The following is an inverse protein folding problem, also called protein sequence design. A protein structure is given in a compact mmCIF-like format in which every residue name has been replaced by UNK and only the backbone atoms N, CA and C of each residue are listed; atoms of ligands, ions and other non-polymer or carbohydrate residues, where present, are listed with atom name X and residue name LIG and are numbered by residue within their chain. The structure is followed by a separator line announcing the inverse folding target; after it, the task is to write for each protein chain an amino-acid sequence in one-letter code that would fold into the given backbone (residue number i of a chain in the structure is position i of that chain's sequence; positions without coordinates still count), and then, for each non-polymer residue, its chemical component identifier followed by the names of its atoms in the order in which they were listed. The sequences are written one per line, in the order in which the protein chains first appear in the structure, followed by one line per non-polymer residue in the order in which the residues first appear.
data_IF_894304114285
#
_entry.id   IF_894304114285
#
_cell.length_a   1.000
_cell.length_b   1.000
_cell.length_c   1.000
_cell.angle_alpha   90.00
_cell.angle_beta   90.00
_cell.angle_gamma   90.00
#
_symmetry.space_group_name_H-M   'P 1'
#
loop_
_entity.id
_entity.type
_entity.pdbx_description
1 polymer ?
#
# COMPACT_ATOMS: atom_id res chain seq x y z
N UNK A 1 25.77 -1.92 -8.04
CA UNK A 1 24.38 -1.67 -7.12
C UNK A 1 23.91 -3.15 -7.39
N UNK A 2 23.92 -3.44 -6.36
CA UNK A 2 22.92 -4.64 -6.16
C UNK A 2 21.63 -3.72 -5.36
N UNK A 3 20.60 -3.94 -6.58
CA UNK A 3 18.90 -3.24 -5.97
C UNK A 3 18.38 -4.22 -5.71
N UNK A 4 18.11 -3.78 -4.05
CA UNK A 4 17.62 -4.69 -3.21
C UNK A 4 16.21 -4.78 -4.20
N UNK A 5 15.04 -5.99 -4.01
CA UNK A 5 13.95 -5.98 -4.18
C UNK A 5 13.24 -4.80 -2.78
N UNK A 6 12.27 -3.66 -3.98
CA UNK A 6 11.41 -3.05 -2.75
C UNK A 6 10.39 -3.19 -2.74
N UNK A 7 9.54 -3.37 -1.89
CA UNK A 7 7.70 -3.80 -2.09
C UNK A 7 7.40 -3.73 -1.10
N UNK A 8 5.83 -3.15 -1.51
CA UNK A 8 4.61 -2.49 -0.96
C UNK A 8 4.03 -3.58 0.09
N UNK A 9 4.47 -2.95 1.33
CA UNK A 9 3.61 -3.71 2.90
C UNK A 9 2.21 -3.39 2.73
N UNK A 10 1.18 -3.77 2.77
CA UNK A 10 -0.22 -3.64 3.35
C UNK A 10 -0.26 -4.11 4.69
N UNK A 11 -0.78 -3.15 5.62
CA UNK A 11 -1.42 -3.42 6.45
C UNK A 11 -2.75 -3.28 7.06
N UNK A 12 -3.53 -4.14 7.29
CA UNK A 12 -5.39 -3.92 7.73
C UNK A 12 -4.85 -4.25 9.48
N UNK A 13 -5.58 -3.02 9.86
CA UNK A 13 -6.36 -2.82 10.97
C UNK A 13 -7.38 -2.89 11.38
N UNK A 14 -8.35 -2.88 12.70
CA UNK A 14 -9.74 -2.51 13.28
C UNK A 14 -9.24 -2.02 14.59
N UNK A 15 -10.04 -0.47 14.88
CA UNK A 15 -9.67 -0.23 16.41
C UNK A 15 -11.56 -0.34 16.71
N UNK A 16 -11.76 -0.86 17.63
CA UNK A 16 -13.69 -0.76 18.07
C UNK A 16 -13.91 1.03 18.41
N UNK A 17 -14.96 1.24 17.89
CA UNK A 17 -15.54 2.67 18.18
C UNK A 17 -16.37 2.74 19.16
N UNK A 18 -17.15 1.14 19.13
CA UNK A 18 -18.39 1.36 19.92
C UNK A 18 -19.40 0.95 19.74
N UNK A 19 -20.43 0.14 20.27
CA UNK A 19 -22.44 0.26 20.31
C UNK A 19 -22.25 -1.01 18.80
N UNK A 20 -20.56 -2.03 18.92
CA UNK A 20 -20.55 -3.17 17.99
C UNK A 20 -20.00 -2.63 16.83
N UNK A 21 -19.48 -1.21 16.46
CA UNK A 21 -18.82 -0.91 15.32
C UNK A 21 -17.14 -0.81 15.25
N UNK A 22 -16.98 -1.23 14.23
CA UNK A 22 -15.26 -0.77 13.50
C UNK A 22 -14.43 0.22 12.70
N UNK A 23 -13.71 1.10 13.45
CA UNK A 23 -12.93 1.38 12.43
C UNK A 23 -11.71 0.72 11.05
N UNK A 24 -12.05 1.00 10.45
CA UNK A 24 -11.04 0.00 10.02
C UNK A 24 -10.34 0.90 9.06
N UNK A 25 -9.13 0.96 9.35
CA UNK A 25 -8.04 1.26 8.70
C UNK A 25 -7.04 0.62 8.09
N UNK A 26 -5.98 1.17 7.10
CA UNK A 26 -4.70 0.47 6.47
C UNK A 26 -3.90 1.30 6.21
N UNK A 27 -2.50 0.75 6.44
CA UNK A 27 -1.36 1.23 6.18
C UNK A 27 -0.67 0.46 4.99
N UNK A 28 -0.11 1.67 4.02
CA UNK A 28 1.02 1.23 2.76
C UNK A 28 2.32 2.05 3.34
N UNK A 29 3.40 0.71 3.21
CA UNK A 29 4.58 1.11 3.75
C UNK A 29 5.24 0.46 2.41
N UNK A 30 6.54 1.48 2.67
CA UNK A 30 7.38 0.76 1.51
C UNK A 30 8.75 -0.09 2.50
N UNK A 31 8.75 -1.33 2.24
CA UNK A 31 9.79 -2.61 2.82
C UNK A 31 10.70 -2.59 1.46
N UNK A 32 12.29 -2.83 2.00
CA UNK A 32 13.57 -3.10 1.36
C UNK A 32 13.82 -4.34 1.91
N UNK A 33 13.85 -5.22 0.59
CA UNK A 33 14.78 -6.76 1.44
C UNK A 33 16.41 -6.26 1.21
N UNK A 34 16.65 -5.70 2.22
CA UNK A 34 18.12 -5.98 2.19
C UNK A 34 19.23 -7.59 2.28
N UNK A 35 20.02 -7.95 1.28
CA UNK A 35 20.39 -9.38 1.12
C UNK A 35 21.01 -9.84 2.19
N UNK A 36 21.38 -9.17 3.13
CA UNK A 36 21.48 -9.66 4.52
C UNK A 36 20.50 -10.01 5.89
N UNK A 37 19.98 -11.24 5.85
CA UNK A 37 19.08 -11.43 6.40
C UNK A 37 17.75 -11.37 6.68
N UNK A 38 16.95 -12.14 6.07
CA UNK A 38 15.63 -12.03 6.86
C UNK A 38 15.50 -11.53 8.36
N UNK A 39 14.87 -10.41 8.33
CA UNK A 39 14.02 -10.08 9.04
C UNK A 39 12.98 -10.15 8.87
N UNK A 40 12.54 -11.80 8.93
CA UNK A 40 11.55 -12.51 9.10
C UNK A 40 11.40 -12.41 10.85
N UNK A 41 10.98 -11.05 11.25
CA UNK A 41 10.46 -11.01 12.67
C UNK A 41 9.45 -9.67 12.78
N UNK A 42 8.17 -10.74 12.95
CA UNK A 42 6.88 -10.15 12.85
C UNK A 42 6.79 -9.04 14.76
N UNK A 43 7.96 -8.29 14.33
CA UNK A 43 7.88 -7.18 15.46
C UNK A 43 6.79 -6.17 15.14
N UNK A 44 5.80 -5.75 15.51
CA UNK A 44 4.88 -5.01 15.59
C UNK A 44 5.47 -3.99 15.76
N UNK A 45 5.72 -3.04 14.66
CA UNK A 45 5.90 -1.21 14.79
C UNK A 45 7.52 -1.16 13.76
N UNK A 46 7.73 -2.16 13.06
CA UNK A 46 9.16 -1.93 12.52
C UNK A 46 9.14 -0.31 11.53
N UNK A 47 10.34 0.36 11.04
CA UNK A 47 10.81 1.37 10.77
C UNK A 47 10.34 1.61 9.49
N UNK A 48 9.57 0.95 8.69
CA UNK A 48 9.17 0.88 7.53
C UNK A 48 8.80 2.72 6.87
N UNK A 49 9.24 3.26 6.16
CA UNK A 49 8.43 4.35 5.19
C UNK A 49 6.73 4.41 4.73
N UNK A 50 6.39 4.99 5.88
CA UNK A 50 4.46 4.98 5.54
C UNK A 50 4.50 6.03 4.45
N UNK A 51 3.79 5.42 3.76
CA UNK A 51 3.41 5.96 2.52
C UNK A 51 2.34 6.61 2.05
N UNK A 52 1.23 5.57 2.56
CA UNK A 52 -0.11 6.08 2.45
C UNK A 52 -1.13 5.28 3.85
N UNK A 53 -2.24 5.86 4.21
CA UNK A 53 -2.90 5.44 5.20
C UNK A 53 -4.11 5.86 5.01
N UNK A 54 -5.42 5.32 4.65
CA UNK A 54 -6.71 5.20 4.60
C UNK A 54 -7.56 4.48 5.68
N UNK A 55 -9.04 4.56 5.29
CA UNK A 55 -10.15 4.40 6.45
C UNK A 55 -11.28 3.73 5.60
N UNK A 56 -11.41 2.97 5.64
CA UNK A 56 -13.05 2.50 5.35
C UNK A 56 -14.17 2.70 6.21
N UNK A 57 -14.67 3.77 5.62
CA UNK A 57 -16.20 4.12 6.72
C UNK A 57 -17.61 3.48 5.82
N UNK A 58 -18.30 3.35 6.83
CA UNK A 58 -19.76 3.05 6.62
C UNK A 58 -20.05 1.56 6.31
N UNK A 59 -19.09 1.10 7.08
CA UNK A 59 -19.56 -0.65 6.91
C UNK A 59 -19.58 -1.09 8.52
N UNK A 60 -20.05 -2.09 8.90
CA UNK A 60 -20.24 -3.08 9.87
C UNK A 60 -19.92 -4.84 10.25
N UNK A 61 -18.86 -4.57 10.53
CA UNK A 61 -18.40 -6.62 10.49
C UNK A 61 -18.56 -7.15 11.95
N UNK A 62 -18.75 -8.28 11.84
CA UNK A 62 -19.37 -9.47 13.45
C UNK A 62 -18.31 -9.46 14.35
N UNK A 63 -16.93 -9.21 13.57
CA UNK A 63 -15.57 -9.30 14.25
C UNK A 63 -14.56 -8.38 14.17
N UNK A 64 -13.46 -8.45 14.96
CA UNK A 64 -12.02 -7.64 14.57
C UNK A 64 -11.15 -8.19 13.37
N UNK A 65 -11.28 -9.17 12.86
CA UNK A 65 -10.45 -9.90 12.22
C UNK A 65 -11.08 -9.76 10.92
N UNK A 66 -12.64 -10.22 10.45
CA UNK A 66 -13.56 -9.57 9.44
C UNK A 66 -13.11 -8.09 8.99
N UNK A 67 -12.77 -7.02 10.54
CA UNK A 67 -12.92 -5.74 10.10
C UNK A 67 -11.54 -5.58 9.53
N UNK A 68 -10.57 -6.48 10.14
CA UNK A 68 -9.00 -5.80 9.57
C UNK A 68 -8.63 -6.42 7.91
N UNK A 69 -9.24 -7.67 7.95
CA UNK A 69 -9.29 -8.25 6.53
C UNK A 69 -10.03 -7.55 5.81
N UNK A 70 -11.02 -6.89 6.09
CA UNK A 70 -11.54 -5.88 5.04
C UNK A 70 -10.64 -4.89 4.65
N UNK A 71 -10.41 -3.77 5.77
CA UNK A 71 -8.96 -2.87 5.69
C UNK A 71 -8.03 -3.30 5.11
N UNK A 72 -7.62 -4.34 5.39
CA UNK A 72 -6.05 -4.92 4.43
C UNK A 72 -6.51 -5.04 2.80
N UNK A 73 -7.63 -5.62 2.35
CA UNK A 73 -8.12 -5.78 0.98
C UNK A 73 -8.39 -4.24 0.89
N UNK A 74 -9.01 -3.42 0.74
CA UNK A 74 -8.78 -2.02 0.61
C UNK A 74 -7.56 -1.29 0.64
N UNK A 75 -6.92 -1.48 0.87
CA UNK A 75 -5.55 -1.47 1.49
C UNK A 75 -4.70 -1.97 -0.09
N UNK A 76 -4.73 -3.00 -0.35
CA UNK A 76 -4.19 -3.82 -1.39
C UNK A 76 -4.98 -3.17 -2.67
N UNK A 77 -6.38 -2.84 -2.43
CA UNK A 77 -6.64 -2.46 -3.88
C UNK A 77 -6.12 -1.11 -4.13
N UNK A 78 -6.11 0.00 -2.80
CA UNK A 78 -5.51 1.29 -3.44
C UNK A 78 -3.59 1.70 -3.27
N UNK A 79 -2.93 0.30 -3.14
CA UNK A 79 -2.06 0.29 -3.39
C UNK A 79 -1.65 0.07 -5.23
N UNK A 80 -2.77 -1.06 -5.55
CA UNK A 80 -2.26 -1.15 -6.95
C UNK A 80 -2.84 -0.11 -7.77
N UNK A 81 -4.26 0.73 -7.30
CA UNK A 81 -4.32 1.78 -8.35
C UNK A 81 -3.30 2.67 -8.04
N UNK A 82 -2.54 2.84 -7.16
CA UNK A 82 -1.03 3.63 -6.84
C UNK A 82 -0.10 3.57 -7.66
N UNK A 83 0.26 2.88 -8.15
CA UNK A 83 1.23 1.91 -8.71
C UNK A 83 1.15 2.32 -9.97
N UNK A 84 -0.29 1.68 -10.55
CA UNK A 84 -0.79 2.24 -12.07
C UNK A 84 -0.94 3.71 -12.26
N UNK A 85 -1.28 4.28 -11.49
CA UNK A 85 -1.63 5.84 -11.84
C UNK A 85 0.05 6.41 -12.06
N UNK A 86 0.89 5.52 -11.33
CA UNK A 86 2.09 6.33 -10.73
C UNK A 86 2.99 5.99 -12.38
N UNK A 87 2.81 4.28 -13.00
CA UNK A 87 3.09 3.97 -14.21
C UNK A 87 2.54 4.84 -15.70
N UNK A 88 0.97 5.25 -14.95
CA UNK A 88 0.61 6.18 -16.09
C UNK A 88 1.32 7.37 -16.25
N UNK A 89 1.41 8.16 -15.00
CA UNK A 89 2.12 9.05 -15.06
C UNK A 89 3.61 9.48 -15.87
N UNK A 90 4.27 8.51 -15.83
CA UNK A 90 5.96 8.15 -16.14
C UNK A 90 5.52 7.96 -17.26
N UNK A 91 4.69 7.09 -17.79
CA UNK A 91 4.34 7.25 -19.43
C UNK A 91 3.80 8.32 -19.76
N UNK A 92 3.01 9.04 -19.62
CA UNK A 92 2.50 10.44 -19.92
C UNK A 92 3.61 11.09 -20.22
N UNK A 93 4.26 11.55 -18.92
CA UNK A 93 5.72 12.30 -18.97
C UNK A 93 7.06 11.86 -19.81
N UNK A 94 6.73 10.66 -20.27
CA UNK A 94 8.26 10.46 -21.34
C UNK A 94 7.52 10.76 -22.55
N UNK A 95 5.75 10.75 -23.10
CA UNK A 95 5.70 11.50 -24.06
C UNK A 95 5.71 12.43 -24.48
N UNK A 96 5.58 13.87 -23.65
CA UNK A 96 5.32 14.87 -23.26
C UNK A 96 7.18 15.57 -23.84
N UNK A 97 7.93 14.23 -23.16
CA UNK A 97 9.33 14.80 -23.47
C UNK A 97 9.99 14.00 -24.79
N UNK A 98 9.71 13.68 -25.19
CA UNK A 98 9.44 12.93 -26.45
C UNK A 98 9.69 13.70 -27.78
N UNK A 99 10.22 14.49 -28.33
CA UNK A 99 9.61 15.34 -29.45
C UNK A 99 8.91 13.85 -30.88
N UNK A 100 7.75 14.55 -31.51
CA UNK A 100 7.35 13.46 -32.77
C UNK A 100 8.24 13.02 -33.53
N UNK A 101 8.28 11.57 -33.92
CA UNK A 101 9.24 11.04 -34.80
C UNK A 101 9.08 12.22 -36.09
N UNK A 102 10.53 12.56 -36.85
CA UNK A 102 10.82 13.15 -38.14
C UNK A 102 9.99 11.94 -38.89
N UNK A 103 8.70 12.53 -39.21
CA UNK A 103 8.45 11.46 -40.50
C UNK A 103 9.28 11.61 -42.05
N UNK A 104 10.42 11.02 -42.22
CA UNK A 104 10.96 10.97 -43.51
C UNK A 104 10.18 10.56 -44.71
#
# INVERSE_FOLDING_TARGET
MEAGLEFLVVRGFAVREGRGKWACCFEIRLAASLDHGCHAGANEGSDEPLLYRGELHGRQFDCELAAADAARAAGEREARLRVESLRALIIAQHRHRVPPPLVA
#
